data_IF_257766080810
#
_entry.id   IF_257766080810
#
_cell.length_a   1.000
_cell.length_b   1.000
_cell.length_c   1.000
_cell.angle_alpha   90.00
_cell.angle_beta   90.00
_cell.angle_gamma   90.00
#
_symmetry.space_group_name_H-M   'P 1'
#
loop_
_entity.id
_entity.type
_entity.pdbx_description
1 polymer ?
#
# COMPACT_ATOMS: atom_id res chain seq x y z
N UNK A 1 7.23 3.74 -8.36
CA UNK A 1 7.17 2.58 -7.75
C UNK A 1 6.02 1.89 -7.38
N UNK A 2 5.37 2.74 -6.78
CA UNK A 2 3.76 2.21 -6.29
C UNK A 2 2.61 2.70 -7.49
N UNK A 3 3.49 3.46 -8.53
CA UNK A 3 2.51 3.56 -9.24
C UNK A 3 2.21 2.15 -10.61
N UNK A 4 3.13 1.32 -10.17
CA UNK A 4 3.22 0.46 -11.43
C UNK A 4 1.95 -0.61 -10.82
N UNK A 5 1.40 -0.29 -9.46
CA UNK A 5 0.25 -1.37 -8.73
C UNK A 5 -1.06 -0.90 -9.59
N UNK A 6 -1.75 -1.85 -10.59
CA UNK A 6 -2.91 -1.26 -10.74
C UNK A 6 -3.99 -0.79 -9.61
N UNK A 7 -4.40 0.29 -9.75
CA UNK A 7 -5.50 0.80 -8.68
C UNK A 7 -4.74 1.46 -7.45
N UNK A 8 -3.75 1.86 -8.19
CA UNK A 8 -3.02 2.71 -6.28
C UNK A 8 -2.85 4.15 -7.52
N UNK A 9 -4.33 5.10 -7.25
CA UNK A 9 -3.63 6.50 -7.86
C UNK A 9 -3.06 6.74 -6.73
N UNK A 10 -2.99 8.24 -7.57
CA UNK A 10 -2.77 9.76 -6.11
C UNK A 10 -3.37 9.76 -4.74
N UNK A 11 -4.52 9.80 -4.54
CA UNK A 11 -5.70 9.60 -3.65
C UNK A 11 -5.20 8.69 -2.77
N UNK A 12 -4.79 7.46 -2.79
CA UNK A 12 -4.43 5.77 -2.34
C UNK A 12 -2.79 6.13 -1.53
N UNK A 13 -1.80 6.63 -2.19
CA UNK A 13 -0.30 6.83 -1.95
C UNK A 13 -0.63 7.46 -1.14
N UNK A 14 -1.22 8.86 -0.88
CA UNK A 14 -1.35 9.64 -0.31
C UNK A 14 -2.20 9.15 1.57
N UNK A 15 -2.97 8.41 1.49
CA UNK A 15 -3.51 7.66 2.49
C UNK A 15 -2.31 6.68 2.59
N UNK A 16 -1.94 6.02 2.03
CA UNK A 16 -0.93 5.00 2.48
C UNK A 16 0.35 5.98 3.31
N UNK A 17 0.70 7.18 2.70
CA UNK A 17 2.07 7.95 3.46
C UNK A 17 1.63 8.63 4.72
N UNK A 18 0.42 9.05 4.45
CA UNK A 18 -0.50 9.74 5.98
C UNK A 18 -0.80 8.64 6.67
N UNK A 19 -1.06 7.51 6.90
CA UNK A 19 -1.10 6.34 7.47
C UNK A 19 0.21 5.81 7.77
N UNK A 20 0.98 5.56 7.12
CA UNK A 20 2.15 5.05 7.68
C UNK A 20 3.55 5.72 8.04
N UNK A 21 3.33 7.29 7.32
CA UNK A 21 4.25 7.93 7.91
C UNK A 21 5.36 8.68 6.53
N UNK A 22 5.87 7.38 5.78
CA UNK A 22 6.44 7.33 4.40
C UNK A 22 6.70 6.19 3.15
N UNK A 23 6.93 6.60 2.17
CA UNK A 23 6.61 5.29 1.35
C UNK A 23 7.67 3.72 1.80
N UNK A 24 8.45 4.48 2.07
CA UNK A 24 9.53 3.09 2.98
C UNK A 24 9.01 2.13 3.63
N UNK A 25 7.82 3.36 4.65
CA UNK A 25 7.27 2.57 6.19
C UNK A 25 5.87 1.66 5.07
N UNK A 26 5.42 2.11 4.15
CA UNK A 26 4.35 1.69 3.17
C UNK A 26 5.40 0.28 2.78
N UNK A 27 6.02 0.06 2.10
CA UNK A 27 7.45 -0.65 1.58
C UNK A 27 7.30 -1.97 2.22
N UNK A 28 8.08 -1.79 3.93
CA UNK A 28 7.61 -2.65 4.89
C UNK A 28 6.37 -3.30 5.68
N UNK A 29 5.22 -2.35 5.80
CA UNK A 29 4.05 -2.47 6.03
C UNK A 29 3.85 -4.03 5.96
N UNK A 30 3.42 -4.96 6.37
CA UNK A 30 2.31 -6.31 6.53
C UNK A 30 0.92 -6.13 5.75
N UNK A 31 0.31 -7.16 5.85
CA UNK A 31 -0.09 -7.34 4.90
C UNK A 31 -1.85 -6.86 5.59
N UNK A 32 -1.65 -7.51 6.66
CA UNK A 32 -2.48 -7.05 7.76
C UNK A 32 -2.68 -5.47 8.36
N UNK A 33 -1.10 -4.62 8.08
CA UNK A 33 -1.72 -2.97 8.53
C UNK A 33 -1.94 -2.51 7.08
N UNK A 34 -1.91 -3.17 6.08
CA UNK A 34 -1.95 -2.53 4.67
C UNK A 34 -4.12 -2.69 4.68
N UNK A 35 -4.51 -3.52 5.14
CA UNK A 35 -5.78 -3.91 5.31
C UNK A 35 -6.35 -3.16 6.90
N UNK A 36 -5.83 -2.65 7.09
CA UNK A 36 -6.30 -1.29 8.19
C UNK A 36 -6.16 -0.05 7.95
N UNK A 37 -5.82 0.31 6.70
CA UNK A 37 -5.97 1.51 6.08
C UNK A 37 -6.68 1.91 5.84
N UNK A 38 -8.22 2.79 6.22
CA UNK A 38 -9.20 3.11 6.01
C UNK A 38 -9.01 3.89 4.04
N UNK A 39 -10.03 3.20 3.53
CA UNK A 39 -10.07 3.72 2.19
C UNK A 39 -9.01 2.83 1.62
N UNK A 40 -8.17 2.03 1.70
CA UNK A 40 -7.33 0.81 0.69
C UNK A 40 -8.17 -0.41 0.90
N UNK A 41 -9.05 -0.60 -0.54
CA UNK A 41 -9.55 -1.92 -0.93
C UNK A 41 -8.48 -3.02 -0.35
N UNK A 42 -9.05 -4.22 0.22
CA UNK A 42 -7.82 -5.22 0.20
C UNK A 42 -7.17 -6.04 -0.79
N UNK A 43 -8.25 -5.79 -2.11
CA UNK A 43 -7.23 -6.03 -3.40
C UNK A 43 -6.46 -4.91 -3.95
N UNK A 44 -6.54 -4.02 -3.27
CA UNK A 44 -5.00 -2.99 -3.42
C UNK A 44 -4.22 -3.32 -2.47
N UNK A 45 -4.28 -3.69 -1.02
CA UNK A 45 -3.73 -3.68 -0.48
C UNK A 45 -2.93 -4.99 -0.77
N UNK A 46 -3.62 -6.44 -0.74
CA UNK A 46 -2.64 -7.36 -1.94
C UNK A 46 -1.49 -6.87 -2.61
N UNK A 47 -2.34 -6.31 -3.69
CA UNK A 47 -1.50 -6.11 -4.63
C UNK A 47 -0.25 -5.14 -4.64
N UNK A 48 -0.33 -4.38 -3.48
CA UNK A 48 1.05 -3.66 -2.64
C UNK A 48 1.97 -5.03 -2.02
N UNK A 49 1.14 -5.32 -1.43
CA UNK A 49 2.49 -6.39 -0.72
C UNK A 49 2.84 -7.64 -1.60
N UNK A 50 2.01 -7.90 -2.82
CA UNK A 50 2.61 -8.90 -3.63
C UNK A 50 3.87 -8.24 -4.49
N UNK A 51 3.65 -6.93 -4.56
CA UNK A 51 4.42 -5.98 -5.36
C UNK A 51 5.88 -6.09 -4.69
N UNK A 52 5.76 -5.58 -2.94
CA UNK A 52 7.35 -5.69 -2.71
C UNK A 52 7.74 -6.56 -2.32
N UNK A 53 7.14 -7.84 -1.53
CA UNK A 53 7.20 -8.70 -0.95
C UNK A 53 7.21 -10.30 -1.41
N UNK A 54 7.94 -9.93 -2.80
CA UNK A 54 7.85 -10.70 -3.58
C UNK A 54 9.44 -11.94 -3.14
N UNK A 55 9.21 -13.29 -3.07
CA UNK A 55 10.15 -13.95 -2.91
C UNK A 55 10.80 -14.14 -4.66
#
# INVERSE_FOLDING_TARGET
>A
ILDEIPGLGEKRKQLLVDHFGSFQEVVEATLEELYAVKGIPRAVAESIFRHFHRF
#
